data_IF_582128779124
#
_entry.id   IF_582128779124
#
_cell.length_a   1.000
_cell.length_b   1.000
_cell.length_c   1.000
_cell.angle_alpha   90.00
_cell.angle_beta   90.00
_cell.angle_gamma   90.00
#
_symmetry.space_group_name_H-M   'P 1'
#
loop_
_entity.id
_entity.type
_entity.pdbx_description
1 polymer ?
#
# COMPACT_ATOMS: atom_id res chain seq x y z
N UNK A 1 -5.59 65.54 -8.54
CA UNK A 1 -5.41 64.17 -7.22
C UNK A 1 -6.00 63.32 -8.09
N UNK A 2 -5.00 62.15 -8.54
CA UNK A 2 -5.17 61.17 -8.82
C UNK A 2 -5.23 59.78 -8.37
N UNK A 3 -6.05 59.23 -7.35
CA UNK A 3 -5.64 58.09 -6.59
C UNK A 3 -5.28 56.77 -7.51
N UNK A 4 -3.80 56.03 -7.01
CA UNK A 4 -3.37 55.10 -7.58
C UNK A 4 -4.00 53.95 -6.62
N UNK A 5 -4.73 52.95 -7.63
CA UNK A 5 -4.93 51.97 -7.26
C UNK A 5 -4.13 50.61 -7.37
N UNK A 6 -3.93 50.51 -6.35
CA UNK A 6 -2.86 49.17 -6.13
C UNK A 6 -3.26 47.70 -6.60
N UNK A 7 -2.71 47.11 -7.33
CA UNK A 7 -3.41 45.85 -7.36
C UNK A 7 -3.05 44.84 -6.84
N UNK A 8 -4.63 44.28 -5.80
CA UNK A 8 -4.34 43.00 -4.81
C UNK A 8 -3.55 41.57 -5.30
N UNK A 9 -2.19 41.70 -4.55
CA UNK A 9 -1.74 40.48 -4.88
C UNK A 9 -2.24 39.09 -4.35
N UNK A 10 -2.67 38.30 -5.17
CA UNK A 10 -3.41 36.98 -4.50
C UNK A 10 -2.42 36.08 -4.57
N UNK A 11 -1.50 36.37 -2.87
CA UNK A 11 -0.65 34.87 -2.81
C UNK A 11 -1.76 33.70 -2.59
N UNK A 12 -1.41 33.12 -4.14
CA UNK A 12 -1.89 31.75 -4.30
C UNK A 12 -0.56 31.35 -3.76
N UNK A 13 -0.72 30.98 -2.18
CA UNK A 13 0.70 29.82 -1.82
C UNK A 13 -0.06 28.01 -2.18
N UNK A 14 0.66 28.08 -3.12
CA UNK A 14 0.98 26.91 -4.07
C UNK A 14 1.83 25.97 -2.37
N UNK A 15 1.50 25.28 -1.61
CA UNK A 15 1.71 24.22 -0.73
C UNK A 15 2.61 23.60 -1.33
N UNK A 16 3.96 23.99 -1.18
CA UNK A 16 5.25 22.97 -1.03
C UNK A 16 4.70 21.92 -0.64
N UNK A 17 4.58 20.18 -1.61
CA UNK A 17 4.75 18.98 -0.98
C UNK A 17 5.68 18.63 0.07
N UNK A 18 5.10 18.58 1.18
CA UNK A 18 6.20 18.11 2.30
C UNK A 18 6.74 16.67 2.14
N UNK A 19 8.35 16.53 2.00
CA UNK A 19 8.41 15.48 1.70
C UNK A 19 8.60 14.93 2.76
N UNK A 20 8.17 13.55 3.30
CA UNK A 20 8.43 12.71 4.11
C UNK A 20 8.52 11.45 4.16
N UNK A 21 9.26 10.78 3.80
CA UNK A 21 10.22 9.88 3.09
C UNK A 21 11.27 10.75 1.80
N UNK A 22 13.10 10.56 2.30
CA UNK A 22 13.64 10.69 0.62
C UNK A 22 14.17 9.08 0.42
N UNK A 23 14.70 9.27 -0.61
CA UNK A 23 14.88 8.02 -1.42
C UNK A 23 15.35 7.04 -0.57
N UNK A 24 16.48 7.56 0.56
CA UNK A 24 17.04 6.75 1.51
C UNK A 24 16.24 6.33 2.57
N UNK A 25 15.50 7.14 3.51
CA UNK A 25 14.33 6.70 4.25
C UNK A 25 13.29 5.35 3.28
N UNK A 26 12.64 5.52 2.23
CA UNK A 26 12.12 4.54 1.72
C UNK A 26 12.93 3.22 1.49
N UNK A 27 14.28 3.04 1.11
CA UNK A 27 15.22 1.57 1.38
C UNK A 27 15.50 1.36 2.62
N UNK A 28 15.92 2.48 3.88
CA UNK A 28 15.76 2.04 5.13
C UNK A 28 14.48 1.27 5.60
N UNK A 29 13.10 1.20 5.29
CA UNK A 29 12.04 1.38 5.41
C UNK A 29 11.69 -0.11 4.75
N UNK A 30 12.05 0.19 3.72
CA UNK A 30 11.90 -1.44 2.88
C UNK A 30 12.51 -2.70 3.59
N UNK A 31 13.85 -2.53 3.77
CA UNK A 31 15.21 -3.23 4.42
C UNK A 31 14.51 -3.52 6.31
N UNK A 32 13.87 -2.84 6.57
CA UNK A 32 12.67 -2.94 8.31
C UNK A 32 11.54 -3.68 7.41
N UNK A 33 10.99 -3.66 6.72
CA UNK A 33 9.87 -4.65 6.15
C UNK A 33 10.06 -6.04 6.16
N UNK A 34 11.60 -6.55 5.42
CA UNK A 34 12.28 -7.12 4.78
C UNK A 34 12.23 -8.31 6.21
N UNK A 35 12.83 -7.57 7.04
CA UNK A 35 13.59 -8.17 8.53
C UNK A 35 12.46 -8.70 9.19
N UNK A 36 11.48 -7.86 9.17
CA UNK A 36 10.42 -8.23 10.07
C UNK A 36 9.26 -9.52 9.39
N UNK A 37 9.54 -9.52 8.29
CA UNK A 37 9.01 -10.65 7.29
C UNK A 37 9.88 -11.61 7.34
N UNK A 38 11.18 -12.05 7.45
CA UNK A 38 11.81 -12.33 8.03
C UNK A 38 12.18 -13.48 9.21
N UNK A 39 11.94 -12.42 10.03
CA UNK A 39 11.74 -12.79 11.62
C UNK A 39 10.05 -13.51 12.07
N UNK A 40 9.15 -13.39 10.85
CA UNK A 40 7.60 -13.79 11.16
C UNK A 40 7.95 -15.01 10.62
N UNK A 41 8.44 -15.41 9.81
CA UNK A 41 8.36 -16.60 8.58
C UNK A 41 10.02 -17.69 8.56
N UNK A 42 11.24 -16.96 8.83
CA UNK A 42 12.16 -17.51 8.97
C UNK A 42 12.11 -19.03 10.39
N UNK A 43 11.18 -18.60 11.46
CA UNK A 43 11.02 -19.98 12.15
C UNK A 43 10.61 -21.15 12.29
N UNK A 44 9.91 -20.83 10.84
CA UNK A 44 8.88 -22.16 10.77
C UNK A 44 9.23 -23.21 10.03
N UNK A 45 10.88 -23.42 9.66
CA UNK A 45 11.66 -24.16 8.70
C UNK A 45 12.58 -25.14 10.14
N UNK A 46 12.42 -25.00 11.51
CA UNK A 46 13.68 -26.16 11.78
C UNK A 46 13.36 -26.06 13.53
N UNK A 47 13.07 -26.97 14.22
CA UNK A 47 12.59 -27.15 15.52
C UNK A 47 12.21 -28.38 15.89
N UNK A 48 13.15 -29.77 15.55
CA UNK A 48 12.50 -30.29 16.71
C UNK A 48 12.76 -30.21 18.07
N UNK A 49 11.76 -29.69 19.15
CA UNK A 49 11.43 -29.46 20.19
C UNK A 49 10.86 -28.26 20.51
N UNK A 50 9.28 -28.43 20.21
CA UNK A 50 8.51 -27.67 21.07
C UNK A 50 7.66 -28.29 22.24
N UNK A 51 7.72 -28.41 23.57
CA UNK A 51 6.26 -28.53 24.27
C UNK A 51 5.08 -28.10 23.43
N UNK A 52 4.39 -29.26 23.66
CA UNK A 52 3.17 -28.72 23.19
C UNK A 52 2.36 -28.59 24.61
N UNK A 53 1.95 -26.83 25.05
CA UNK A 53 1.24 -26.28 26.02
C UNK A 53 0.79 -25.35 24.96
N UNK A 54 -0.75 -24.84 24.74
CA UNK A 54 -1.34 -23.80 25.29
C UNK A 54 -0.87 -22.78 24.26
N UNK A 55 -1.10 -22.94 22.89
CA UNK A 55 -1.32 -21.32 22.11
C UNK A 55 -2.15 -21.60 20.67
N UNK A 56 -3.39 -22.38 21.15
CA UNK A 56 -4.78 -22.58 20.10
C UNK A 56 -4.99 -21.10 19.99
N UNK A 57 -4.77 -20.32 18.98
CA UNK A 57 -4.90 -18.97 18.60
C UNK A 57 -4.96 -17.82 17.61
N UNK A 58 -3.53 -17.93 17.35
CA UNK A 58 -2.76 -17.21 16.76
C UNK A 58 -3.24 -17.57 15.01
N UNK A 59 -3.78 -17.12 14.12
CA UNK A 59 -4.19 -17.85 12.78
C UNK A 59 -2.77 -17.08 12.19
N UNK A 60 -1.87 -17.91 12.36
CA UNK A 60 -0.17 -17.88 11.08
C UNK A 60 0.99 -18.47 11.39
N UNK A 61 0.98 -19.07 12.35
CA UNK A 61 2.27 -19.45 12.95
C UNK A 61 2.19 -21.15 12.68
N UNK A 62 2.29 -21.21 11.07
CA UNK A 62 2.29 -22.64 10.38
C UNK A 62 3.14 -22.69 9.66
N UNK A 63 4.44 -23.22 9.58
CA UNK A 63 5.22 -24.08 8.76
C UNK A 63 5.38 -24.21 7.20
N UNK A 64 5.31 -23.13 6.56
CA UNK A 64 6.44 -23.16 4.98
C UNK A 64 7.58 -22.11 5.62
N UNK A 65 7.29 -21.66 6.40
CA UNK A 65 8.82 -20.83 5.87
C UNK A 65 8.72 -19.83 4.85
N UNK A 66 9.94 -19.25 4.51
CA UNK A 66 9.88 -18.29 3.85
C UNK A 66 9.68 -18.81 2.61
N UNK A 67 10.39 -19.57 2.37
CA UNK A 67 10.13 -20.69 0.67
C UNK A 67 8.55 -20.75 0.20
N UNK A 68 7.82 -21.00 1.10
CA UNK A 68 5.94 -21.13 1.02
C UNK A 68 5.58 -19.52 0.77
N UNK A 69 6.38 -18.34 0.89
CA UNK A 69 5.68 -17.02 1.24
C UNK A 69 5.71 -16.62 -0.46
N UNK A 70 4.81 -16.08 -0.85
CA UNK A 70 4.62 -15.52 -2.07
C UNK A 70 4.20 -13.69 -2.12
N UNK A 71 4.87 -12.58 -2.57
CA UNK A 71 4.70 -11.49 -2.54
C UNK A 71 3.90 -11.04 -3.38
N UNK A 72 2.70 -10.32 -3.31
CA UNK A 72 1.65 -10.29 -4.58
C UNK A 72 1.56 -8.71 -4.33
N UNK A 73 2.30 -8.19 -5.44
CA UNK A 73 1.93 -6.75 -5.61
C UNK A 73 0.88 -6.23 -6.47
N UNK A 74 0.46 -4.97 -5.48
CA UNK A 74 -1.21 -4.36 -6.25
C UNK A 74 -0.55 -3.54 -7.21
N UNK A 75 -0.90 -3.39 -8.18
CA UNK A 75 -0.35 -2.35 -9.16
C UNK A 75 -0.92 -0.99 -8.87
N UNK A 76 -0.24 0.27 -9.25
CA UNK A 76 0.86 -0.13 -9.74
C UNK A 76 2.23 -0.07 -9.18
N UNK A 77 2.21 0.56 -7.69
CA UNK A 77 3.88 0.87 -7.42
C UNK A 77 3.32 -0.34 -5.84
N UNK A 78 2.54 -0.90 -5.80
CA UNK A 78 2.47 -2.59 -4.83
C UNK A 78 3.47 -3.53 -5.58
N UNK A 79 3.37 -3.10 -6.81
CA UNK A 79 4.46 -4.11 -7.88
C UNK A 79 5.90 -4.18 -7.77
N UNK A 80 6.66 -3.16 -7.66
CA UNK A 80 8.01 -3.14 -7.60
C UNK A 80 8.25 -3.31 -6.16
N UNK A 81 7.18 -3.05 -5.18
CA UNK A 81 7.62 -3.09 -3.88
C UNK A 81 7.80 -4.55 -3.57
N UNK A 82 6.87 -5.09 -3.77
CA UNK A 82 7.18 -6.78 -3.90
C UNK A 82 8.34 -6.92 -3.98
N UNK A 83 8.62 -7.13 -5.35
CA UNK A 83 9.77 -6.70 -5.91
C UNK A 83 11.14 -6.43 -4.98
N UNK A 84 11.21 -5.09 -4.61
CA UNK A 84 11.85 -4.98 -3.43
C UNK A 84 11.92 -5.58 -2.09
N UNK A 85 10.94 -6.25 -2.13
CA UNK A 85 10.94 -6.68 -0.66
C UNK A 85 11.36 -8.44 -0.62
N UNK A 86 11.42 -9.02 -1.76
CA UNK A 86 11.65 -9.65 -2.27
C UNK A 86 13.30 -10.07 -2.08
N UNK A 87 14.09 -9.12 -2.80
CA UNK A 87 15.37 -9.03 -3.13
C UNK A 87 16.02 -8.85 -1.68
N UNK A 88 15.17 -8.09 -1.16
CA UNK A 88 16.04 -7.78 0.24
C UNK A 88 15.61 -9.03 1.28
N UNK A 89 14.96 -9.53 1.20
CA UNK A 89 14.70 -11.10 1.75
C UNK A 89 15.09 -11.77 1.58
N UNK A 90 15.27 -12.01 0.13
CA UNK A 90 16.97 -12.78 -0.29
C UNK A 90 18.35 -12.65 -0.24
N UNK A 91 19.04 -11.43 0.06
CA UNK A 91 19.80 -10.69 0.13
C UNK A 91 19.90 -11.31 1.97
N UNK A 92 18.97 -11.00 2.64
CA UNK A 92 19.13 -11.05 4.52
C UNK A 92 19.36 -12.38 4.74
N UNK A 93 18.40 -13.44 3.77
CA UNK A 93 17.82 -14.82 4.47
C UNK A 93 18.57 -15.85 3.38
N UNK A 94 19.27 -15.30 2.39
CA UNK A 94 19.41 -16.28 1.33
C UNK A 94 18.44 -17.31 0.95
N UNK A 95 17.19 -16.72 0.74
CA UNK A 95 15.93 -17.33 0.49
C UNK A 95 15.09 -16.68 -0.67
N UNK A 96 15.33 -17.26 -1.22
CA UNK A 96 14.31 -16.69 -2.79
C UNK A 96 12.60 -16.78 -2.15
N UNK A 97 11.75 -15.31 -2.40
CA UNK A 97 10.82 -15.16 -2.14
C UNK A 97 9.78 -15.12 -3.70
N UNK A 98 9.08 -16.07 -3.88
CA UNK A 98 8.42 -15.36 -5.44
C UNK A 98 7.29 -14.43 -5.36
N UNK A 99 7.37 -13.96 -6.30
CA UNK A 99 6.58 -12.65 -6.56
C UNK A 99 5.75 -12.60 -7.62
N UNK A 100 4.33 -11.89 -7.22
CA UNK A 100 3.05 -12.19 -8.31
C UNK A 100 2.71 -10.61 -8.53
N UNK A 101 2.21 -10.45 -9.14
CA UNK A 101 1.17 -8.99 -9.45
C UNK A 101 -0.27 -9.58 -9.73
N UNK A 102 -0.91 -8.69 -8.97
CA UNK A 102 -2.75 -8.49 -9.22
C UNK A 102 -2.87 -7.63 -9.66
N UNK A 103 -3.80 -7.74 -10.76
CA UNK A 103 -4.68 -7.09 -11.42
C UNK A 103 -5.93 -6.59 -10.93
N UNK A 104 -5.99 -5.65 -9.81
CA UNK A 104 -7.24 -5.27 -9.41
C UNK A 104 -8.58 -4.76 -10.01
N UNK A 105 -7.92 -4.17 -11.32
CA UNK A 105 -8.69 -2.76 -11.71
C UNK A 105 -10.34 -3.34 -11.98
N UNK A 106 -10.36 -4.60 -12.48
CA UNK A 106 -11.95 -5.10 -12.73
C UNK A 106 -12.65 -5.38 -11.59
N UNK A 107 -11.90 -5.55 -10.21
CA UNK A 107 -12.69 -5.49 -8.88
C UNK A 107 -12.61 -4.20 -8.30
N UNK A 108 -12.20 -2.94 -9.01
CA UNK A 108 -12.27 -1.92 -8.08
C UNK A 108 -14.09 -1.27 -8.59
N UNK A 109 -14.39 -0.55 -7.38
CA UNK A 109 -16.03 -0.29 -7.35
C UNK A 109 -15.70 1.12 -7.94
N UNK A 110 -14.98 2.17 -7.85
CA UNK A 110 -14.50 3.34 -8.61
C UNK A 110 -14.24 3.40 -9.94
N UNK A 111 -14.34 2.48 -10.76
CA UNK A 111 -13.75 2.78 -12.29
C UNK A 111 -14.45 3.10 -13.08
N UNK A 112 -16.21 3.70 -12.69
CA UNK A 112 -16.69 4.74 -13.01
C UNK A 112 -16.00 6.45 -12.92
N UNK A 113 -15.18 6.46 -12.13
CA UNK A 113 -15.39 7.79 -11.75
C UNK A 113 -14.06 8.34 -12.20
N UNK A 114 -12.90 7.49 -12.41
CA UNK A 114 -11.27 7.54 -12.39
C UNK A 114 -11.02 7.16 -14.17
N UNK A 115 -11.87 6.69 -15.04
CA UNK A 115 -10.89 6.70 -16.01
C UNK A 115 -10.99 5.40 -16.53
N UNK A 116 -10.96 4.57 -17.25
CA UNK A 116 -10.25 3.52 -17.68
C UNK A 116 -8.52 2.99 -17.73
N UNK A 117 -7.99 2.48 -16.62
CA UNK A 117 -6.80 2.60 -16.34
C UNK A 117 -6.50 1.27 -17.42
N UNK A 118 -5.14 1.25 -18.02
CA UNK A 118 -4.41 0.20 -18.63
C UNK A 118 -4.56 -1.15 -17.83
N UNK A 119 -5.16 -1.63 -18.46
CA UNK A 119 -4.86 -3.23 -17.93
C UNK A 119 -3.35 -3.63 -17.55
N UNK A 120 -2.93 -3.90 -15.97
CA UNK A 120 -1.92 -4.12 -16.38
C UNK A 120 -1.70 -6.01 -16.18
N UNK A 121 -1.55 -6.67 -16.88
CA UNK A 121 -1.06 -8.12 -16.50
C UNK A 121 -0.82 -8.86 -15.21
N UNK A 122 -2.19 -9.51 -14.81
CA UNK A 122 -1.94 -10.44 -13.73
C UNK A 122 -0.81 -11.48 -14.06
N UNK A 123 -0.02 -11.28 -12.97
CA UNK A 123 1.60 -12.46 -13.10
C UNK A 123 2.04 -13.03 -11.85
N UNK A 124 1.61 -14.55 -11.86
CA UNK A 124 1.19 -15.11 -10.53
C UNK A 124 2.77 -16.25 -10.85
N UNK A 125 3.91 -16.57 -9.72
CA UNK A 125 4.51 -17.56 -9.77
C UNK A 125 3.83 -19.23 -10.67
N UNK A 126 5.22 -19.71 -11.41
CA UNK A 126 4.26 -21.17 -11.99
C UNK A 126 3.64 -21.91 -11.08
N UNK A 127 4.37 -22.03 -9.87
CA UNK A 127 3.70 -23.01 -9.11
C UNK A 127 2.28 -22.57 -8.48
N UNK A 128 2.03 -20.96 -8.89
CA UNK A 128 0.66 -20.48 -8.20
C UNK A 128 0.25 -19.97 -6.78
N UNK A 129 -1.03 -19.82 -6.52
CA UNK A 129 -0.71 -19.43 -4.86
C UNK A 129 -1.47 -20.32 -4.34
N UNK A 130 -1.89 -21.63 -4.60
CA UNK A 130 -2.66 -22.45 -3.85
C UNK A 130 -1.90 -23.18 -2.88
N UNK A 131 -2.53 -23.27 -1.27
CA UNK A 131 -1.96 -23.59 0.05
C UNK A 131 -1.03 -22.77 0.42
N UNK A 132 -0.12 -21.45 -0.43
CA UNK A 132 0.62 -20.90 0.35
C UNK A 132 0.17 -19.86 0.75
N UNK A 133 1.13 -19.16 1.78
CA UNK A 133 1.14 -18.04 2.29
C UNK A 133 1.22 -16.84 1.49
N UNK A 134 0.18 -15.88 1.43
CA UNK A 134 -0.06 -14.72 0.20
C UNK A 134 0.41 -13.72 1.09
N UNK A 135 1.56 -12.69 1.03
CA UNK A 135 1.30 -11.29 1.29
C UNK A 135 0.96 -10.03 0.37
N UNK A 136 -0.21 -9.84 0.29
CA UNK A 136 -0.43 -8.50 -0.57
C UNK A 136 0.53 -7.08 -0.27
N UNK A 137 1.21 -6.62 -0.82
CA UNK A 137 1.75 -5.80 -0.98
C UNK A 137 1.67 -4.33 -1.89
N UNK A 138 1.17 -3.29 -0.98
CA UNK A 138 0.96 -1.67 -1.71
C UNK A 138 1.63 -0.81 -1.02
N UNK A 139 1.39 0.35 -1.68
CA UNK A 139 2.26 1.82 -1.52
C UNK A 139 1.36 2.35 -0.46
N UNK A 140 0.30 2.47 -0.19
CA UNK A 140 -0.60 3.55 0.34
C UNK A 140 -1.75 2.91 1.11
N UNK A 141 -1.81 2.59 2.48
CA UNK A 141 -3.43 1.91 2.79
C UNK A 141 -4.14 3.39 3.52
N UNK A 142 -5.44 3.50 2.89
CA UNK A 142 -6.34 4.77 2.79
C UNK A 142 -7.45 4.00 3.42
N UNK A 143 -8.59 4.22 2.34
CA UNK A 143 -9.93 3.63 2.91
C UNK A 143 -9.79 1.90 2.66
N UNK A 144 -9.05 1.28 2.32
CA UNK A 144 -8.88 -0.14 2.33
C UNK A 144 -9.84 -0.58 0.84
N UNK A 145 -10.25 0.10 0.14
CA UNK A 145 -10.68 -0.31 -1.33
C UNK A 145 -10.00 -1.25 -2.45
N UNK A 146 -8.69 -0.90 -2.39
CA UNK A 146 -8.10 -1.64 -3.49
C UNK A 146 -7.83 -2.68 -2.74
N UNK A 147 -7.33 -2.91 -1.28
CA UNK A 147 -7.23 -4.10 -0.73
C UNK A 147 -8.43 -4.85 -0.80
N UNK A 148 -9.07 -4.46 -0.67
CA UNK A 148 -10.48 -5.42 -0.90
C UNK A 148 -10.84 -6.10 -2.24
N UNK A 149 -10.24 -5.10 -3.12
CA UNK A 149 -10.58 -5.43 -4.71
C UNK A 149 -9.26 -6.36 -5.06
N UNK A 150 -8.07 -6.70 -4.59
CA UNK A 150 -7.43 -7.56 -4.28
C UNK A 150 -7.42 -9.00 -3.47
N UNK A 151 -8.36 -8.35 -2.64
CA UNK A 151 -8.79 -9.90 -1.94
C UNK A 151 -9.72 -10.71 -2.97
N UNK A 152 -10.73 -9.86 -3.57
CA UNK A 152 -11.82 -10.31 -4.86
C UNK A 152 -10.84 -11.15 -5.82
N UNK A 153 -9.84 -10.21 -6.39
CA UNK A 153 -8.97 -10.94 -7.15
C UNK A 153 -8.26 -12.20 -7.01
N UNK A 154 -7.37 -12.11 -5.80
CA UNK A 154 -6.76 -13.11 -5.37
C UNK A 154 -8.00 -15.01 -5.47
N UNK A 155 -9.17 -14.50 -5.13
CA UNK A 155 -9.64 -15.39 -5.03
C UNK A 155 -10.34 -15.73 -6.49
N UNK A 156 -10.27 -15.66 -7.57
CA UNK A 156 -10.36 -15.70 -8.88
C UNK A 156 -8.85 -16.65 -9.15
N UNK A 157 -7.86 -16.00 -8.80
CA UNK A 157 -6.35 -16.80 -8.94
C UNK A 157 -5.78 -18.00 -7.90
N UNK A 158 -6.60 -18.35 -7.26
CA UNK A 158 -6.50 -19.65 -6.09
C UNK A 158 -6.60 -19.49 -4.88
N UNK A 159 -6.60 -20.55 -3.94
CA UNK A 159 -6.90 -20.61 -2.70
C UNK A 159 -5.75 -20.55 -1.84
N UNK A 160 -4.77 -19.14 -1.48
CA UNK A 160 -3.97 -19.16 -0.41
C UNK A 160 -4.26 -19.69 1.18
N UNK A 161 -3.60 -20.23 1.80
CA UNK A 161 -4.22 -20.54 2.70
C UNK A 161 -4.13 -19.49 3.88
N UNK A 162 -3.46 -18.80 3.48
CA UNK A 162 -3.68 -17.39 4.66
C UNK A 162 -3.47 -15.92 3.09
N UNK A 163 -4.34 -14.95 4.17
CA UNK A 163 -3.62 -13.38 2.76
C UNK A 163 -3.32 -12.25 4.26
N UNK A 164 -2.20 -11.89 4.34
CA UNK A 164 -1.75 -11.14 4.61
C UNK A 164 -1.39 -9.63 4.03
N UNK A 165 -1.42 -8.60 4.26
CA UNK A 165 -1.23 -7.63 4.29
C UNK A 165 -0.03 -6.43 4.43
N UNK A 166 0.76 -5.86 3.45
CA UNK A 166 2.17 -5.07 3.52
C UNK A 166 2.11 -3.63 2.77
N UNK A 167 2.25 -2.58 3.71
CA UNK A 167 2.22 -1.27 3.29
C UNK A 167 3.34 -0.74 3.48
N UNK A 168 3.84 0.45 2.45
CA UNK A 168 4.93 1.09 2.94
C UNK A 168 4.50 2.46 3.84
N UNK A 169 3.08 2.96 3.41
CA UNK A 169 2.74 3.96 4.56
C UNK A 169 0.96 3.46 4.80
N UNK A 170 0.55 3.74 5.67
CA UNK A 170 -0.51 3.64 6.62
C UNK A 170 -1.35 5.20 7.31
N UNK A 171 -1.97 5.57 6.06
CA UNK A 171 -2.26 7.10 6.64
C UNK A 171 -3.66 7.19 7.51
N UNK A 172 -4.01 5.86 8.02
CA UNK A 172 -5.59 6.06 8.66
C UNK A 172 -6.50 6.08 7.50
N UNK A 173 -7.71 6.68 8.55
CA UNK A 173 -9.02 7.27 7.51
C UNK A 173 -9.60 5.63 6.57
N UNK A 174 -9.47 4.32 7.49
CA UNK A 174 -10.52 3.48 6.64
C UNK A 174 -12.14 3.55 6.92
N UNK A 175 -12.13 2.98 5.12
CA UNK A 175 -14.04 3.07 5.03
C UNK A 175 -14.13 1.16 5.31
N UNK A 176 -13.08 0.49 5.38
CA UNK A 176 -13.54 -0.87 5.48
C UNK A 176 -12.81 -1.31 6.76
N UNK A 177 -12.71 -2.35 7.34
CA UNK A 177 -11.81 -3.00 8.69
C UNK A 177 -11.18 -3.62 8.11
N UNK A 178 -10.03 -2.99 7.69
CA UNK A 178 -8.84 -3.69 7.18
C UNK A 178 -7.45 -3.15 7.61
N UNK A 179 -6.86 -4.05 8.40
CA UNK A 179 -5.64 -3.68 8.42
C UNK A 179 -4.32 -3.88 8.13
N UNK A 180 -3.10 -3.48 7.91
CA UNK A 180 -2.00 -4.31 7.61
C UNK A 180 -1.45 -4.99 8.55
N UNK A 181 -0.31 -5.82 8.31
CA UNK A 181 -0.24 -7.05 9.02
C UNK A 181 1.61 -6.39 9.66
N UNK A 182 2.17 -5.61 8.01
CA UNK A 182 3.36 -4.92 8.05
C UNK A 182 3.22 -3.95 7.59
N UNK A 183 3.69 -2.79 8.32
CA UNK A 183 3.71 -1.30 7.99
C UNK A 183 4.86 -0.46 8.02
N UNK A 184 5.49 -0.05 6.92
CA UNK A 184 6.48 0.90 6.84
C UNK A 184 6.59 2.16 7.67
N UNK A 185 5.37 2.86 7.29
CA UNK A 185 5.27 3.93 7.92
C UNK A 185 4.44 4.17 8.67
N UNK A 186 3.79 4.85 9.59
CA UNK A 186 2.31 5.55 9.93
C UNK A 186 2.23 6.85 9.83
N UNK A 187 1.26 6.91 9.25
CA UNK A 187 1.28 8.80 8.84
C UNK A 187 0.02 9.29 9.14
N UNK A 188 0.11 10.48 10.28
CA UNK A 188 -1.27 10.70 10.78
C UNK A 188 -1.77 11.60 9.70
N UNK A 189 -2.78 11.91 8.93
CA UNK A 189 -3.04 13.10 7.52
C UNK A 189 -4.68 13.58 8.40
N UNK A 190 -4.83 14.18 7.83
CA UNK A 190 -5.65 15.14 7.58
C UNK A 190 -6.87 14.18 6.60
N UNK A 191 -8.16 14.19 6.34
CA UNK A 191 -8.85 13.30 5.26
C UNK A 191 -8.52 14.81 4.19
N UNK A 192 -8.59 15.53 3.82
CA UNK A 192 -8.14 16.26 3.17
C UNK A 192 -6.55 16.82 2.33
N UNK A 193 -5.80 16.19 3.11
CA UNK A 193 -3.83 15.62 2.89
C UNK A 193 -4.59 14.28 1.96
N UNK A 194 -3.04 14.09 1.12
CA UNK A 194 -3.37 13.30 -0.24
C UNK A 194 -1.31 12.97 0.38
N UNK A 195 -1.41 11.38 0.28
CA UNK A 195 0.21 10.68 0.68
C UNK A 195 0.50 9.98 -1.14
N UNK A 196 1.49 10.56 -1.27
CA UNK A 196 2.19 10.00 -2.62
C UNK A 196 3.35 9.27 -2.26
N UNK A 197 3.26 8.01 -3.02
CA UNK A 197 4.65 7.59 -3.05
C UNK A 197 5.15 7.58 -4.33
N UNK A 198 6.38 8.06 -4.76
CA UNK A 198 7.00 7.68 -5.62
C UNK A 198 8.12 6.61 -6.05
N UNK A 199 8.33 5.84 -7.25
CA UNK A 199 9.22 4.85 -6.84
C UNK A 199 10.57 5.13 -8.41
N UNK A 200 11.08 5.08 -8.02
CA UNK A 200 12.27 4.80 -9.29
C UNK A 200 11.99 3.95 -10.25
N UNK A 201 11.16 3.19 -10.36
CA UNK A 201 10.85 2.29 -11.61
C UNK A 201 9.83 3.11 -12.19
N UNK A 202 8.63 3.49 -11.97
CA UNK A 202 7.47 4.19 -12.25
C UNK A 202 7.96 5.75 -12.29
N UNK A 203 8.45 6.45 -11.32
CA UNK A 203 8.03 7.88 -11.50
C UNK A 203 9.60 8.62 -11.39
N UNK A 204 10.72 7.28 -11.70
CA UNK A 204 12.07 7.98 -11.67
C UNK A 204 12.69 8.57 -10.38
N UNK A 205 12.00 8.54 -9.17
CA UNK A 205 12.66 8.86 -8.01
C UNK A 205 11.75 7.85 -6.75
N UNK A 206 12.96 8.06 -5.67
CA UNK A 206 12.00 7.39 -4.85
C UNK A 206 11.77 8.67 -3.96
N UNK A 207 10.47 8.50 -3.25
CA UNK A 207 10.18 9.23 -2.11
C UNK A 207 8.81 9.29 -1.82
N UNK A 208 8.09 9.84 -1.02
CA UNK A 208 6.78 9.93 -0.24
C UNK A 208 6.52 11.19 0.51
N UNK A 209 5.65 12.05 -0.55
CA UNK A 209 5.04 13.25 -0.50
C UNK A 209 3.70 13.12 0.38
N UNK A 210 3.75 14.10 1.73
CA UNK A 210 2.14 14.57 1.42
C UNK A 210 1.97 15.69 1.43
N UNK A 211 0.57 16.19 0.69
CA UNK A 211 0.43 17.35 -0.58
C UNK A 211 -0.69 17.89 0.56
N UNK A 212 -1.35 18.71 0.41
CA UNK A 212 -2.88 19.55 1.15
C UNK A 212 -3.73 18.81 -0.25
N UNK A 213 -4.20 18.28 0.21
CA UNK A 213 -5.45 18.01 -0.89
C UNK A 213 -6.44 19.52 -1.68
N UNK A 214 -6.36 19.96 -2.67
CA UNK A 214 -7.08 20.80 -3.37
C UNK A 214 -8.81 20.42 -2.27
N UNK A 215 -9.07 21.59 -1.69
CA UNK A 215 -10.13 21.65 -1.30
C UNK A 215 -11.05 21.74 -1.97
N UNK A 216 -12.29 20.72 -1.89
CA UNK A 216 -13.66 21.28 -2.89
C UNK A 216 -13.93 21.87 -2.25
N UNK A 217 -14.00 23.42 -3.28
CA UNK A 217 -14.47 24.80 -2.76
C UNK A 217 -15.89 24.26 -2.75
N UNK A 218 -16.61 24.62 -1.86
CA UNK A 218 -17.99 24.67 -1.29
C UNK A 218 -18.75 25.29 -2.36
N UNK A 219 -19.40 25.10 -3.74
CA UNK A 219 -20.56 25.85 -4.24
C UNK A 219 -20.85 27.04 -3.14
N UNK A 220 -21.25 28.27 -3.40
CA UNK A 220 -21.63 28.98 -2.65
C UNK A 220 -23.24 28.83 -2.47
N UNK A 221 -23.50 28.48 -1.44
CA UNK A 221 -25.18 28.28 -1.18
C UNK A 221 -25.80 29.79 -1.47
N UNK A 222 -26.78 29.43 -2.49
CA UNK A 222 -27.85 30.48 -3.26
C UNK A 222 -28.78 31.14 -1.97
N UNK A 223 -27.98 32.08 -1.76
CA UNK A 223 -29.10 33.08 -0.98
C UNK A 223 -30.39 33.26 -1.74
N UNK A 224 -31.42 32.14 -1.60
CA UNK A 224 -32.82 32.71 -1.89
C UNK A 224 -33.67 34.00 -0.95
N UNK A 225 -33.09 34.85 -1.66
CA UNK A 225 -33.74 35.92 -1.26
C UNK A 225 -34.87 35.84 -1.24
N UNK A 226 -36.08 35.85 -0.36
CA UNK A 226 -37.25 35.93 -0.18
C UNK A 226 -37.41 37.42 -0.80
N UNK A 227 -38.95 37.97 -1.46
CA UNK A 227 -39.38 39.25 -1.71
C UNK A 227 -40.74 39.12 -2.29
N UNK A 228 -41.86 39.18 -1.16
CA UNK A 228 -43.03 39.50 -1.78
C UNK A 228 -44.02 39.26 -2.43
#
# INVERSE_FOLDING_TARGET
MARSSEPAHSDARASNPGVLLSGADVARVVDRMAHQLIERYARGGGGEDRPSDDRAGEPGADDGGLSDLVLVGIPTRGAPLARRLAARIEAFSGTPVDVGIADITLYRDDLRLRGVRALEPTVLPDAGIDGRLVVLVDDVLFSGRSVRAALDALRDLGRPRAVQLAVLVDRGHRELPIKADFVGKNVPTSRSQQVRVHLAETDGIDEVLVIEGDGVSGAPRGSEGGAS
#
